data_IF_709293931848
#
_entry.id   IF_709293931848
#
_cell.length_a   1.000
_cell.length_b   1.000
_cell.length_c   1.000
_cell.angle_alpha   90.00
_cell.angle_beta   90.00
_cell.angle_gamma   90.00
#
_symmetry.space_group_name_H-M   'P 1'
#
loop_
_entity.id
_entity.type
_entity.pdbx_description
1 polymer ?
#
# COMPACT_ATOMS: atom_id res chain seq x y z
N UNK A 1 -15.01 -30.33 -0.10
CA UNK A 1 -15.27 -28.60 0.52
C UNK A 1 -14.99 -27.51 -0.90
N UNK A 2 -16.45 -26.34 -0.78
CA UNK A 2 -16.09 -25.37 -1.01
C UNK A 2 -14.68 -24.22 -0.60
N UNK A 3 -13.93 -24.01 -1.42
CA UNK A 3 -13.15 -22.82 -0.51
C UNK A 3 -13.81 -21.67 -0.68
N UNK A 4 -13.68 -21.27 0.80
CA UNK A 4 -14.04 -19.94 1.51
C UNK A 4 -13.54 -18.86 0.90
N UNK A 5 -14.15 -18.24 0.10
CA UNK A 5 -13.80 -16.51 -0.66
C UNK A 5 -13.46 -15.57 0.51
N UNK A 6 -12.02 -15.45 0.74
CA UNK A 6 -12.03 -13.95 1.70
C UNK A 6 -11.33 -12.57 0.70
N UNK A 7 -11.36 -11.79 0.89
CA UNK A 7 -10.85 -10.46 -0.17
C UNK A 7 -10.56 -9.60 0.96
N UNK A 8 -9.81 -8.46 0.61
CA UNK A 8 -9.52 -7.31 1.37
C UNK A 8 -10.66 -6.00 0.50
N UNK A 9 -10.89 -5.66 2.13
CA UNK A 9 -12.27 -4.97 2.26
C UNK A 9 -11.42 -3.16 2.47
N UNK A 10 -10.53 -2.99 2.86
CA UNK A 10 -9.83 -1.55 2.81
C UNK A 10 -8.37 -2.07 3.17
N UNK A 11 -7.67 -0.91 2.83
CA UNK A 11 -6.01 -0.68 2.85
C UNK A 11 -5.62 0.56 3.72
N UNK A 12 -4.66 0.93 4.59
CA UNK A 12 -4.28 1.60 4.70
C UNK A 12 -2.50 1.72 4.87
N UNK A 13 -1.79 2.57 4.65
CA UNK A 13 -0.28 2.63 4.64
C UNK A 13 0.53 3.78 5.64
N UNK A 14 0.92 3.59 6.20
CA UNK A 14 2.35 4.86 6.95
C UNK A 14 3.27 4.26 6.65
N UNK A 15 4.17 4.90 5.99
CA UNK A 15 5.55 4.83 5.40
C UNK A 15 6.46 5.82 5.25
N UNK A 16 7.98 5.52 4.78
CA UNK A 16 8.31 6.31 4.47
C UNK A 16 8.64 7.39 3.26
N UNK A 17 7.86 6.94 2.60
CA UNK A 17 6.88 7.41 1.34
C UNK A 17 5.45 8.13 0.79
N UNK A 18 5.18 7.95 2.23
CA UNK A 18 3.86 8.24 2.86
C UNK A 18 3.00 7.78 3.66
N UNK A 19 2.38 9.19 4.76
CA UNK A 19 1.50 8.91 5.38
C UNK A 19 -0.08 8.93 5.08
N UNK A 20 -0.08 7.85 3.93
CA UNK A 20 -1.31 7.63 3.61
C UNK A 20 -1.14 6.54 2.06
N UNK A 21 -2.34 5.57 1.80
CA UNK A 21 -2.01 4.77 0.72
C UNK A 21 -2.05 5.60 -0.56
N UNK A 22 -2.56 6.64 -1.17
CA UNK A 22 -2.21 7.44 -2.33
C UNK A 22 -0.84 7.80 -2.30
N UNK A 23 0.20 8.58 -1.72
CA UNK A 23 1.23 9.02 -1.21
C UNK A 23 2.23 7.67 -1.40
N UNK A 24 1.99 6.63 -0.37
CA UNK A 24 2.69 5.60 -0.23
C UNK A 24 2.76 4.78 -1.68
N UNK A 25 1.68 4.68 -2.53
CA UNK A 25 1.67 4.27 -3.68
C UNK A 25 2.11 5.04 -5.09
N UNK A 26 1.84 6.29 -5.01
CA UNK A 26 2.52 6.76 -5.70
C UNK A 26 4.33 7.41 -5.61
N UNK A 27 4.57 6.90 -4.44
CA UNK A 27 6.16 7.23 -3.97
C UNK A 27 6.71 5.48 -4.70
N UNK A 28 6.18 4.33 -4.76
CA UNK A 28 6.71 3.38 -4.75
C UNK A 28 6.54 2.85 -6.85
N UNK A 29 5.15 3.68 -7.27
CA UNK A 29 5.46 3.37 -9.07
C UNK A 29 6.21 4.34 -9.90
N UNK A 30 6.81 5.59 -8.76
CA UNK A 30 7.66 6.70 -9.60
C UNK A 30 9.21 6.00 -8.87
N UNK A 31 9.24 5.40 -8.02
CA UNK A 31 10.50 5.02 -8.27
C UNK A 31 11.51 5.57 -6.75
N UNK A 32 10.50 6.13 -6.07
CA UNK A 32 10.98 7.72 -5.10
C UNK A 32 11.92 6.46 -3.70
N UNK A 33 13.17 6.58 -3.36
CA UNK A 33 13.56 6.42 -2.25
C UNK A 33 13.13 7.05 -1.05
N UNK A 34 12.15 6.09 0.07
CA UNK A 34 12.26 6.40 1.47
C UNK A 34 13.52 6.58 2.09
N UNK A 35 15.11 6.57 1.55
CA UNK A 35 16.38 7.03 2.75
C UNK A 35 16.21 8.39 1.69
N UNK A 36 16.74 8.98 2.93
CA UNK A 36 17.74 10.01 2.81
C UNK A 36 19.10 9.66 2.89
#
# INVERSE_FOLDING_TARGET
MSERRVVITGIGCLSPLGNDLESTWDGLKNGRSGIK
#
